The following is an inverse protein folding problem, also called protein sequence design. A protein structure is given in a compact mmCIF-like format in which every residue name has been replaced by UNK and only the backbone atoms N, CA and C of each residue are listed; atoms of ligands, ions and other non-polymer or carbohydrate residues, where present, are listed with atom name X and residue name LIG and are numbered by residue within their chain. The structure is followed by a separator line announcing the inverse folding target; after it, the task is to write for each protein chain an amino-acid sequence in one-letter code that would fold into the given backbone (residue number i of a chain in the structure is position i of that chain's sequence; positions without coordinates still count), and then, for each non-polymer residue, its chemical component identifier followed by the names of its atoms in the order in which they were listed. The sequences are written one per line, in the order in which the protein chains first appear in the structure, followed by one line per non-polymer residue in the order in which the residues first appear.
data_IF_837096122177
#
_entry.id   IF_837096122177
#
_cell.length_a   1.000
_cell.length_b   1.000
_cell.length_c   1.000
_cell.angle_alpha   90.00
_cell.angle_beta   90.00
_cell.angle_gamma   90.00
#
_symmetry.space_group_name_H-M   'P 1'
#
loop_
_entity.id
_entity.type
_entity.pdbx_description
1 polymer ?
#
# COMPACT_ATOMS: atom_id res chain seq x y z
N UNK A 1 8.72 6.53 -16.41
CA UNK A 1 7.05 6.57 -15.72
C UNK A 1 7.46 6.54 -14.34
N UNK A 2 6.33 7.46 -13.96
CA UNK A 2 6.31 8.09 -12.41
C UNK A 2 5.32 7.79 -11.83
N UNK A 3 4.91 7.42 -10.64
CA UNK A 3 3.73 7.20 -10.03
C UNK A 3 4.05 8.16 -8.61
N UNK A 4 3.15 9.24 -8.15
CA UNK A 4 3.15 9.95 -6.68
C UNK A 4 2.78 9.52 -6.34
N UNK A 5 3.02 8.89 -4.98
CA UNK A 5 2.27 8.57 -4.01
C UNK A 5 1.39 9.65 -3.00
N UNK A 6 1.20 10.98 -3.30
CA UNK A 6 0.69 12.27 -2.98
C UNK A 6 0.20 12.82 -3.89
N UNK A 7 -0.31 12.03 -5.15
CA UNK A 7 -1.23 12.29 -6.46
C UNK A 7 -2.34 11.51 -6.61
N UNK A 8 -3.28 11.06 -5.70
CA UNK A 8 -4.74 9.91 -6.25
C UNK A 8 -4.75 9.80 -8.08
N UNK A 9 -4.30 10.09 -9.13
CA UNK A 9 -4.71 10.21 -9.71
C UNK A 9 -3.58 9.99 -10.90
N UNK A 10 -2.43 9.25 -9.94
CA UNK A 10 -0.66 9.54 -10.71
C UNK A 10 -0.98 7.83 -11.22
N UNK A 11 -1.10 7.01 -10.14
CA UNK A 11 -1.47 5.76 -10.12
C UNK A 11 -2.22 5.24 -11.81
N UNK A 12 -3.31 5.90 -12.03
CA UNK A 12 -3.97 5.72 -13.25
C UNK A 12 -3.56 6.35 -14.43
N UNK A 13 -3.15 7.04 -14.42
CA UNK A 13 -2.37 7.57 -15.46
C UNK A 13 -1.08 7.36 -15.80
N UNK A 14 -0.33 6.53 -15.34
CA UNK A 14 1.09 6.11 -15.04
C UNK A 14 0.08 4.50 -16.03
N UNK A 15 -0.83 3.56 -15.49
CA UNK A 15 -1.78 2.49 -15.80
C UNK A 15 -2.07 3.07 -17.62
N UNK A 16 -2.22 4.17 -17.47
CA UNK A 16 -3.09 4.42 -18.99
C UNK A 16 -2.25 4.64 -20.08
N UNK A 17 -1.31 5.09 -19.87
CA UNK A 17 0.34 5.58 -20.11
C UNK A 17 1.18 3.44 -20.90
N UNK A 18 0.78 3.04 -19.51
CA UNK A 18 1.90 1.40 -20.13
C UNK A 18 0.72 0.88 -21.04
N UNK A 19 -0.81 1.25 -21.26
CA UNK A 19 -1.78 0.22 -21.74
C UNK A 19 -1.79 1.01 -23.12
N UNK A 20 -1.44 2.53 -23.38
CA UNK A 20 -1.40 3.15 -24.59
C UNK A 20 -0.26 3.24 -25.45
N UNK A 21 0.97 3.76 -24.81
CA UNK A 21 2.45 3.45 -25.03
C UNK A 21 2.79 2.48 -25.56
N UNK A 22 2.78 1.48 -24.38
CA UNK A 22 3.60 -0.01 -24.17
C UNK A 22 2.70 -1.11 -24.72
N UNK A 23 1.97 -0.86 -25.18
CA UNK A 23 0.48 -1.99 -25.30
C UNK A 23 0.85 -3.22 -24.12
N UNK A 24 0.78 -2.92 -23.02
CA UNK A 24 0.99 -3.73 -22.05
C UNK A 24 -1.01 -3.82 -21.33
N UNK A 25 -0.98 -4.83 -21.34
CA UNK A 25 -2.62 -5.09 -21.23
C UNK A 25 -2.86 -6.20 -20.09
N UNK A 26 -1.91 -7.10 -18.85
CA UNK A 26 -1.67 -7.58 -18.32
C UNK A 26 -0.25 -7.29 -17.17
N UNK A 27 -0.47 -7.70 -16.23
CA UNK A 27 0.48 -7.75 -15.11
C UNK A 27 0.63 -8.79 -14.48
N UNK A 28 1.42 -9.44 -13.80
CA UNK A 28 1.46 -11.05 -13.51
C UNK A 28 1.73 -10.45 -11.61
N UNK A 29 2.60 -9.66 -11.58
CA UNK A 29 2.72 -9.28 -9.91
C UNK A 29 2.73 -8.03 -10.25
N UNK A 30 2.47 -6.90 -8.37
CA UNK A 30 2.66 -5.45 -8.51
C UNK A 30 3.11 -5.84 -6.93
N UNK A 31 3.84 -4.50 -7.01
CA UNK A 31 4.66 -4.43 -5.41
C UNK A 31 4.71 -3.19 -4.84
N UNK A 32 3.60 -2.82 -3.95
CA UNK A 32 3.27 -1.59 -3.56
C UNK A 32 4.56 -1.34 -2.37
N UNK A 33 5.50 -0.45 -2.87
CA UNK A 33 6.63 -0.71 -1.97
C UNK A 33 6.64 1.08 -1.71
N UNK A 34 6.14 1.92 -2.05
CA UNK A 34 6.39 3.12 -1.75
C UNK A 34 5.68 3.62 -0.57
N UNK A 35 6.20 4.31 0.66
CA UNK A 35 5.64 4.96 2.10
C UNK A 35 7.16 5.31 2.59
N UNK A 36 6.44 6.35 3.75
CA UNK A 36 7.18 6.98 4.32
C UNK A 36 7.33 6.71 5.90
N UNK A 37 8.39 7.19 6.52
CA UNK A 37 8.42 6.78 8.00
C UNK A 37 9.65 8.47 9.00
N UNK A 38 8.30 9.01 8.76
CA UNK A 38 9.74 10.06 9.18
C UNK A 38 9.31 11.20 10.49
N UNK A 39 8.06 10.65 11.37
CA UNK A 39 7.98 11.41 12.56
C UNK A 39 8.52 9.99 13.61
N UNK A 40 9.03 9.92 14.59
CA UNK A 40 8.96 9.40 15.82
C UNK A 40 8.35 9.63 16.82
N UNK A 41 7.24 9.60 17.50
CA UNK A 41 7.17 9.70 19.46
C UNK A 41 5.77 8.91 19.31
N UNK A 42 5.83 9.55 20.83
CA UNK A 42 4.50 8.27 21.56
C UNK A 42 3.13 8.69 20.74
N UNK A 43 1.78 8.26 20.99
CA UNK A 43 0.66 8.81 20.65
C UNK A 43 0.13 10.00 21.45
N UNK A 44 1.20 10.17 23.01
CA UNK A 44 0.32 11.52 23.16
C UNK A 44 1.04 12.87 22.47
N UNK A 45 1.65 12.17 21.74
CA UNK A 45 2.85 14.19 21.26
C UNK A 45 2.82 14.17 19.72
N UNK A 46 2.13 12.74 18.84
CA UNK A 46 2.11 12.50 17.94
C UNK A 46 1.49 13.51 16.78
N UNK A 47 2.21 14.12 16.19
CA UNK A 47 1.73 15.74 15.11
C UNK A 47 0.33 15.03 14.68
N UNK A 48 -0.78 15.37 14.31
CA UNK A 48 -2.33 15.11 13.57
C UNK A 48 -1.60 15.09 11.82
N UNK A 49 -0.52 16.11 11.64
CA UNK A 49 -0.23 16.20 10.47
C UNK A 49 0.59 14.85 9.72
N UNK A 50 1.24 14.73 10.82
CA UNK A 50 2.27 13.09 10.72
C UNK A 50 1.34 12.15 10.35
N UNK A 51 0.31 12.34 11.48
CA UNK A 51 -1.09 10.92 11.50
C UNK A 51 -1.15 10.70 9.70
N UNK A 52 -1.97 12.23 9.46
CA UNK A 52 -2.18 12.66 8.09
C UNK A 52 -1.40 12.32 6.50
N UNK A 53 -0.35 12.64 7.01
CA UNK A 53 0.63 12.27 6.12
C UNK A 53 0.63 10.79 5.29
N UNK A 54 1.46 9.97 6.69
CA UNK A 54 1.63 8.84 6.48
C UNK A 54 0.60 7.77 6.27
N UNK A 55 -0.76 8.48 6.11
CA UNK A 55 -2.30 7.79 5.86
C UNK A 55 -2.14 8.01 4.55
N UNK A 56 -2.15 9.28 3.83
CA UNK A 56 -1.92 9.90 2.79
C UNK A 56 -0.72 9.05 1.84
N UNK A 57 0.01 8.98 2.18
CA UNK A 57 1.22 8.26 1.28
C UNK A 57 1.14 6.45 1.49
N UNK A 58 0.93 5.95 2.33
CA UNK A 58 1.30 4.84 2.73
C UNK A 58 -0.34 3.75 2.74
N UNK A 59 -1.16 4.21 2.83
CA UNK A 59 -2.33 3.92 2.92
C UNK A 59 -3.15 4.22 1.52
N UNK A 60 -3.26 5.56 1.25
CA UNK A 60 -4.36 5.99 0.04
C UNK A 60 -3.19 6.00 -0.94
N UNK A 61 -2.15 6.05 -1.35
CA UNK A 61 -1.28 5.70 -2.05
C UNK A 61 -1.34 3.94 -2.61
N UNK A 62 -1.15 3.38 -2.09
CA UNK A 62 -1.55 1.86 -2.12
C UNK A 62 -2.52 1.42 -2.29
N UNK A 63 -4.03 1.87 -2.11
CA UNK A 63 -5.19 1.72 -2.40
C UNK A 63 -5.51 2.56 -3.74
N UNK A 64 -5.03 3.42 -4.21
CA UNK A 64 -4.92 3.78 -5.29
C UNK A 64 -4.23 3.19 -6.60
N UNK A 65 -3.24 2.47 -5.96
CA UNK A 65 -2.27 1.77 -7.16
C UNK A 65 -2.72 0.75 -7.09
N UNK A 66 -3.51 0.25 -6.29
CA UNK A 66 -4.28 -1.19 -6.21
C UNK A 66 -5.37 -1.35 -7.31
N UNK A 67 -6.39 -0.01 -7.01
CA UNK A 67 -7.50 -0.12 -7.65
C UNK A 67 -7.04 0.12 -9.16
N UNK A 68 -5.89 1.16 -9.67
CA UNK A 68 -5.80 1.44 -10.85
C UNK A 68 -4.90 0.00 -11.71
N UNK A 69 -4.25 -0.45 -10.67
CA UNK A 69 -4.08 -1.99 -11.72
C UNK A 69 -4.53 -2.97 -11.58
N UNK A 70 -5.84 -3.23 -10.98
CA UNK A 70 -6.59 -4.03 -10.53
C UNK A 70 -7.19 -4.84 -12.04
N UNK A 71 -7.41 -3.86 -12.80
CA UNK A 71 -8.22 -4.78 -14.30
C UNK A 71 -6.85 -5.42 -15.06
N UNK A 72 -5.74 -4.58 -15.10
CA UNK A 72 -4.13 -5.77 -15.59
C UNK A 72 -4.19 -7.04 -14.96
N UNK A 73 -4.09 -6.93 -13.55
CA UNK A 73 -3.55 -7.90 -12.67
C UNK A 73 -4.93 -8.96 -12.81
N UNK A 74 -6.55 -8.94 -13.26
CA UNK A 74 -7.29 -9.65 -13.31
C UNK A 74 -7.34 -9.91 -14.40
N UNK A 75 -6.36 -9.56 -15.68
CA UNK A 75 -5.74 -10.20 -17.16
C UNK A 75 -4.79 -11.54 -16.97
N UNK A 76 -4.28 -11.44 -15.74
CA UNK A 76 -3.34 -12.32 -15.69
C UNK A 76 -4.00 -13.73 -15.25
N UNK A 77 -3.20 -15.08 -15.82
CA UNK A 77 -3.90 -15.81 -14.96
C UNK A 77 -2.57 -16.69 -13.64
N UNK A 78 -1.30 -15.24 -13.07
CA UNK A 78 -0.54 -15.45 -12.26
C UNK A 78 -0.71 -14.32 -11.33
N UNK A 79 -2.16 -13.79 -11.37
CA UNK A 79 -1.76 -12.61 -9.99
C UNK A 79 -1.24 -12.70 -8.88
N UNK A 80 0.05 -11.76 -8.41
CA UNK A 80 -0.02 -11.74 -7.13
C UNK A 80 0.44 -10.04 -6.56
N UNK A 81 -0.73 -9.82 -6.01
CA UNK A 81 -0.52 -8.34 -5.23
C UNK A 81 0.46 -8.48 -4.20
N UNK A 82 1.22 -7.50 -3.97
CA UNK A 82 2.31 -7.38 -2.93
C UNK A 82 2.14 -5.99 -2.11
N UNK A 83 1.83 -5.70 -1.09
CA UNK A 83 1.87 -4.40 -0.53
C UNK A 83 3.23 -4.77 0.73
N UNK A 84 4.50 -3.81 0.64
CA UNK A 84 5.21 -4.14 1.84
C UNK A 84 4.70 -3.37 3.43
N UNK A 85 4.94 -4.37 4.43
CA UNK A 85 4.25 -4.02 5.51
C UNK A 85 5.83 -3.92 6.61
N UNK A 86 5.83 -4.63 7.93
CA UNK A 86 6.49 -4.35 8.74
C UNK A 86 6.35 -5.17 9.89
N UNK A 87 6.93 -6.14 10.70
CA UNK A 87 7.11 -6.47 11.84
C UNK A 87 6.44 -5.88 12.85
N UNK A 88 6.52 -4.10 12.98
CA UNK A 88 6.26 -3.23 14.01
C UNK A 88 4.92 -2.87 13.54
N UNK A 89 4.11 -3.45 12.61
CA UNK A 89 2.32 -3.24 12.13
C UNK A 89 1.58 -4.19 13.16
N UNK A 90 2.28 -5.57 14.09
CA UNK A 90 2.06 -5.81 14.37
C UNK A 90 1.50 -5.66 15.84
N UNK A 91 -0.59 -5.93 16.08
CA UNK A 91 -0.11 -5.46 17.23
C UNK A 91 -0.53 -6.20 18.52
N UNK A 92 -0.05 -8.10 18.81
CA UNK A 92 0.32 -8.72 19.65
C UNK A 92 1.40 -7.83 20.22
N UNK A 93 2.26 -8.03 19.39
CA UNK A 93 3.82 -8.12 19.65
C UNK A 93 4.76 -6.92 19.79
N UNK A 94 3.29 -5.86 20.12
CA UNK A 94 3.40 -4.26 20.34
C UNK A 94 4.51 -4.15 21.34
N UNK A 95 4.47 -5.21 22.77
CA UNK A 95 4.92 -5.19 24.12
C UNK A 95 6.80 -5.67 23.34
N UNK A 96 7.24 -6.22 22.38
CA UNK A 96 8.41 -6.72 21.80
C UNK A 96 8.94 -5.68 21.49
N UNK A 97 8.42 -4.55 20.65
CA UNK A 97 8.83 -3.89 19.10
C UNK A 97 8.59 -2.38 19.67
N UNK A 98 8.99 -1.70 20.85
CA UNK A 98 8.38 -0.73 21.69
C UNK A 98 8.73 0.41 20.76
N UNK A 99 9.44 0.46 19.23
CA UNK A 99 9.21 1.61 18.63
C UNK A 99 8.29 2.80 18.54
N UNK A 100 8.45 4.03 19.16
CA UNK A 100 7.94 5.01 18.77
C UNK A 100 7.77 5.44 17.89
N UNK A 101 6.87 5.17 17.20
CA UNK A 101 6.24 5.21 15.64
C UNK A 101 4.70 5.53 15.22
N UNK A 102 3.99 6.06 16.02
CA UNK A 102 2.70 5.93 16.31
C UNK A 102 2.24 6.09 14.80
N UNK A 103 2.46 7.21 14.01
CA UNK A 103 1.72 7.39 12.81
C UNK A 103 2.14 6.39 11.60
N UNK A 104 3.41 5.97 11.64
CA UNK A 104 3.96 5.29 10.46
C UNK A 104 3.21 3.53 11.32
N UNK A 105 3.16 3.35 12.26
CA UNK A 105 3.09 2.17 12.87
C UNK A 105 1.03 2.18 12.18
N UNK A 106 0.33 2.80 12.58
CA UNK A 106 -0.69 2.88 12.22
C UNK A 106 -1.37 2.44 10.80
N UNK A 107 -0.78 3.20 10.01
CA UNK A 107 -0.20 3.70 8.98
C UNK A 107 -0.53 1.76 7.92
N UNK A 108 0.52 1.36 8.79
CA UNK A 108 0.58 -0.05 8.19
C UNK A 108 0.50 -1.19 8.68
N UNK A 109 -0.52 -1.16 9.85
CA UNK A 109 -1.45 -1.53 10.16
C UNK A 109 -2.83 -1.72 9.26
N UNK A 110 -3.24 -0.92 8.76
CA UNK A 110 -3.89 -0.31 7.92
C UNK A 110 -3.97 -0.75 6.58
N UNK A 111 -2.40 -0.94 5.94
CA UNK A 111 -2.04 -1.54 4.73
C UNK A 111 -2.20 -2.89 4.87
N UNK A 112 -2.44 -3.32 6.15
CA UNK A 112 -2.32 -5.65 6.32
C UNK A 112 -3.75 -5.58 6.88
N UNK A 113 -4.62 -4.76 6.93
CA UNK A 113 -6.05 -4.95 7.04
C UNK A 113 -6.71 -4.89 5.49
N UNK A 114 -5.91 -3.88 4.86
CA UNK A 114 -6.33 -3.98 3.23
C UNK A 114 -5.61 -5.18 2.03
N UNK A 115 -4.53 -5.77 2.35
CA UNK A 115 -4.41 -6.73 2.21
C UNK A 115 -5.46 -8.03 2.65
N UNK A 116 -5.48 -7.99 3.60
CA UNK A 116 -6.14 -9.09 4.06
C UNK A 116 -7.85 -9.17 3.49
N UNK A 117 -8.71 -7.67 3.17
CA UNK A 117 -9.72 -7.58 2.92
C UNK A 117 -9.23 -8.21 1.16
N UNK A 118 -8.47 -7.71 0.11
CA UNK A 118 -8.37 -8.23 -0.70
C UNK A 118 -7.99 -10.05 -1.19
N UNK A 119 -7.48 -10.59 0.07
CA UNK A 119 -7.34 -11.89 -0.43
C UNK A 119 -8.98 -12.15 0.11
N UNK A 120 -9.43 -12.01 1.17
CA UNK A 120 -10.80 -12.44 1.64
C UNK A 120 -11.94 -12.15 0.21
N UNK A 121 -12.31 -10.97 -0.55
CA UNK A 121 -12.59 -10.55 -1.43
C UNK A 121 -12.11 -11.73 -2.69
N UNK A 122 -10.97 -12.04 -3.13
CA UNK A 122 -10.75 -12.80 -4.47
C UNK A 122 -9.58 -14.00 -3.82
N UNK A 123 -10.23 -14.87 -2.97
CA UNK A 123 -9.55 -15.95 -2.66
C UNK A 123 -8.69 -16.71 -3.61
N UNK A 124 -8.66 -16.43 -5.27
CA UNK A 124 -8.09 -16.94 -6.20
C UNK A 124 -6.99 -15.98 -6.07
N UNK A 125 -6.37 -15.29 -5.31
CA UNK A 125 -4.91 -14.43 -5.22
C UNK A 125 -4.47 -14.46 -4.15
N UNK A 126 -2.90 -14.54 -4.37
CA UNK A 126 -1.99 -15.06 -3.38
C UNK A 126 -1.33 -13.58 -3.02
N UNK A 127 -2.22 -13.15 -2.20
CA UNK A 127 -1.80 -11.65 -1.60
C UNK A 127 -0.54 -11.41 -0.36
N UNK A 128 0.45 -10.69 -0.66
CA UNK A 128 1.29 -11.11 0.45
C UNK A 128 1.47 -9.37 0.69
N UNK A 129 1.85 -9.51 2.76
CA UNK A 129 2.48 -8.53 3.01
C UNK A 129 3.43 -8.84 4.41
#
# INVERSE_FOLDING_TARGET
MFIDSNDDNSAKKAIDVLQSQHNINKIDTVVANAGISEYYGPATITPISEVREHFKVNVVGTVALFQAVWPLLKASPHLMPMALSTGVASIGDMKSLPLPATAYRMSKVAVNYMVRKIHFENPELTVLS
#
